data_IF_028919163706
#
_entry.id   IF_028919163706
#
_cell.length_a   1.000
_cell.length_b   1.000
_cell.length_c   1.000
_cell.angle_alpha   90.00
_cell.angle_beta   90.00
_cell.angle_gamma   90.00
#
_symmetry.space_group_name_H-M   'P 1'
#
loop_
_entity.id
_entity.type
_entity.pdbx_description
1 polymer ?
#
# COMPACT_ATOMS: atom_id res chain seq x y z
N UNK A 1 22.42 -5.74 9.11
CA UNK A 1 22.08 -4.50 9.01
C UNK A 1 21.39 -4.92 7.20
N UNK A 2 19.90 -5.03 7.02
CA UNK A 2 19.60 -4.96 5.75
C UNK A 2 19.08 -3.84 5.18
N UNK A 3 20.47 -3.34 4.40
CA UNK A 3 20.10 -1.89 3.72
C UNK A 3 19.39 -2.27 2.42
N UNK A 4 17.92 -2.00 2.20
CA UNK A 4 17.40 -2.09 0.87
C UNK A 4 17.52 -1.01 0.51
N UNK A 5 18.36 -0.62 -0.49
CA UNK A 5 18.66 0.45 -1.37
C UNK A 5 17.22 0.42 -2.42
N UNK A 6 16.14 1.88 -1.53
CA UNK A 6 15.28 1.73 -2.66
C UNK A 6 15.71 2.47 -3.83
N UNK A 7 15.79 1.08 -4.91
CA UNK A 7 16.03 1.38 -6.22
C UNK A 7 14.75 2.92 -6.58
N UNK A 8 15.29 3.95 -6.37
CA UNK A 8 14.92 4.93 -7.22
C UNK A 8 14.60 5.13 -8.28
N UNK A 9 14.14 4.17 -9.33
CA UNK A 9 13.51 4.25 -10.12
C UNK A 9 12.75 5.76 -9.93
N UNK A 10 12.85 6.68 -11.10
CA UNK A 10 12.39 7.66 -11.65
C UNK A 10 10.87 8.15 -11.23
N UNK A 11 10.08 7.06 -10.79
CA UNK A 11 8.89 7.10 -10.40
C UNK A 11 8.70 6.81 -8.92
N UNK A 12 8.07 7.81 -7.67
CA UNK A 12 7.96 7.94 -6.49
C UNK A 12 7.03 7.28 -6.00
N UNK A 13 6.86 6.02 -5.49
CA UNK A 13 5.75 5.86 -4.32
C UNK A 13 5.07 6.46 -3.14
N UNK A 14 3.97 6.67 -3.09
CA UNK A 14 3.27 7.31 -2.14
C UNK A 14 1.42 6.37 -1.80
N UNK A 15 2.18 5.65 -0.29
CA UNK A 15 0.88 5.32 0.45
C UNK A 15 -0.13 6.28 0.83
N UNK A 16 -1.55 6.41 0.11
CA UNK A 16 -2.64 6.76 0.58
C UNK A 16 -3.54 6.66 2.00
N UNK A 17 -3.68 5.55 1.79
CA UNK A 17 -4.54 4.86 3.32
C UNK A 17 -4.56 3.29 2.86
N UNK A 18 -4.07 3.22 4.48
CA UNK A 18 -4.74 2.03 5.00
C UNK A 18 -5.75 1.46 5.24
N UNK A 19 -6.97 0.63 5.00
CA UNK A 19 -7.80 0.37 5.48
C UNK A 19 -8.17 -0.97 6.20
N UNK A 20 -8.26 -1.32 7.43
CA UNK A 20 -8.77 -2.46 7.99
C UNK A 20 -10.10 -2.79 7.50
N UNK A 21 -10.11 -4.04 6.38
CA UNK A 21 -12.00 -4.35 6.50
C UNK A 21 -12.00 -5.99 6.78
N UNK A 22 -12.87 -6.23 7.21
CA UNK A 22 -13.46 -7.38 7.81
C UNK A 22 -14.91 -7.83 7.05
N UNK A 23 -15.04 -9.30 6.56
CA UNK A 23 -15.94 -10.32 6.80
C UNK A 23 -16.51 -11.18 7.39
N UNK A 24 -17.95 -11.00 7.86
CA UNK A 24 -18.25 -12.08 8.95
C UNK A 24 -18.48 -13.47 8.48
N UNK A 25 -18.30 -14.19 8.88
CA UNK A 25 -18.68 -15.88 8.33
C UNK A 25 -19.13 -16.37 10.03
N UNK A 26 -20.00 -17.50 9.56
CA UNK A 26 -20.56 -18.54 11.45
C UNK A 26 -18.86 -18.66 11.91
N UNK A 27 -18.44 -19.02 11.78
CA UNK A 27 -16.96 -19.01 12.66
C UNK A 27 -16.14 -17.97 12.90
N UNK A 28 -16.70 -16.18 12.74
CA UNK A 28 -15.96 -15.13 13.14
C UNK A 28 -15.91 -14.37 12.16
N UNK A 29 -14.86 -13.33 12.49
CA UNK A 29 -14.72 -12.30 11.31
C UNK A 29 -13.18 -12.41 10.72
N UNK A 30 -13.12 -12.78 9.06
CA UNK A 30 -11.73 -12.99 8.86
C UNK A 30 -11.24 -10.99 8.36
N UNK A 31 -10.40 -10.44 8.66
CA UNK A 31 -9.52 -9.50 9.06
C UNK A 31 -9.14 -9.22 7.31
N UNK A 32 -8.77 -8.50 6.78
CA UNK A 32 -8.27 -8.23 5.74
C UNK A 32 -7.74 -6.84 5.55
N UNK A 33 -6.22 -6.09 5.34
CA UNK A 33 -5.75 -4.98 4.82
C UNK A 33 -5.90 -4.13 3.39
N UNK A 34 -6.86 -3.20 3.39
CA UNK A 34 -6.54 -2.79 1.69
C UNK A 34 -5.44 -1.65 1.64
N UNK A 35 -4.87 -1.37 0.68
CA UNK A 35 -4.01 0.01 0.65
C UNK A 35 -4.43 0.35 -0.38
N UNK A 36 -4.19 1.87 -0.54
CA UNK A 36 -4.26 2.60 -1.48
C UNK A 36 -2.95 3.49 -1.74
N UNK A 37 -2.45 3.43 -3.03
CA UNK A 37 -0.97 3.57 -3.37
C UNK A 37 -1.11 4.42 -4.56
N UNK A 38 -0.02 4.78 -4.96
CA UNK A 38 0.20 6.30 -5.93
C UNK A 38 1.40 6.01 -6.32
N UNK A 39 1.66 6.05 -7.79
CA UNK A 39 2.92 5.52 -8.63
C UNK A 39 3.50 6.86 -9.11
N UNK A 40 4.49 7.61 -9.13
CA UNK A 40 4.61 9.13 -10.55
C UNK A 40 5.79 9.93 -10.05
N UNK A 41 6.11 10.35 -11.13
CA UNK A 41 7.46 10.82 -11.45
C UNK A 41 7.29 12.71 -10.52
N UNK A 42 6.17 13.12 -10.39
CA UNK A 42 5.85 14.41 -10.04
C UNK A 42 6.18 15.37 -10.59
N UNK A 43 6.34 15.33 -12.29
CA UNK A 43 6.58 15.94 -13.34
C UNK A 43 4.78 16.45 -13.64
N UNK A 44 3.90 15.91 -13.53
CA UNK A 44 2.41 16.10 -13.22
C UNK A 44 1.87 16.32 -14.95
N UNK A 45 2.54 15.71 -16.03
CA UNK A 45 1.67 15.43 -17.16
C UNK A 45 1.86 13.86 -17.77
#
# INVERSE_FOLDING_TARGET
MAHIEKQAGELQEKLIAVNRVSKTVKGGRIFSFTALTVVGDGNGQ
#
